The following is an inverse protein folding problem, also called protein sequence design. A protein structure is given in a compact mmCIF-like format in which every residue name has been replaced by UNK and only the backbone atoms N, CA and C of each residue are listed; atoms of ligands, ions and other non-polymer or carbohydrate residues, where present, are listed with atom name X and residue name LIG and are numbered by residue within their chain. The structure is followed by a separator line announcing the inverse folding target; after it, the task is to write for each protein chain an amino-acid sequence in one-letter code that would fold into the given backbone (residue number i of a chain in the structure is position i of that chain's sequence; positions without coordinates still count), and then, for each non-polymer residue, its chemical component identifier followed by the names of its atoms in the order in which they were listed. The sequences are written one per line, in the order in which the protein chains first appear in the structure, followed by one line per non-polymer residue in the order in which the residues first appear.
data_IF_780241790638
#
_entry.id   IF_780241790638
#
_cell.length_a   1.000
_cell.length_b   1.000
_cell.length_c   1.000
_cell.angle_alpha   90.00
_cell.angle_beta   90.00
_cell.angle_gamma   90.00
#
_symmetry.space_group_name_H-M   'P 1'
#
loop_
_entity.id
_entity.type
_entity.pdbx_description
1 polymer ?
#
# COMPACT_ATOMS: atom_id res chain seq x y z
N UNK A 1 -10.39 -27.92 -19.51
CA UNK A 1 -9.20 -27.28 -18.93
C UNK A 1 -9.60 -25.85 -18.15
N UNK A 2 -9.45 -25.64 -16.96
CA UNK A 2 -9.92 -24.60 -16.42
C UNK A 2 -8.22 -23.89 -16.32
N UNK A 3 -8.57 -22.23 -16.48
CA UNK A 3 -7.37 -21.51 -16.32
C UNK A 3 -7.96 -20.76 -14.89
N UNK A 4 -7.40 -20.32 -14.00
CA UNK A 4 -7.37 -19.25 -13.15
C UNK A 4 -6.98 -18.22 -12.72
N UNK A 5 -7.14 -16.75 -13.06
CA UNK A 5 -5.91 -15.76 -12.90
C UNK A 5 -6.28 -15.17 -11.60
N UNK A 6 -5.40 -14.40 -11.03
CA UNK A 6 -5.33 -13.72 -9.84
C UNK A 6 -5.92 -14.76 -8.73
N UNK A 7 -4.98 -16.08 -8.82
CA UNK A 7 -5.90 -16.84 -7.69
C UNK A 7 -5.19 -17.02 -6.73
N UNK A 8 -4.30 -16.27 -6.21
CA UNK A 8 -4.24 -15.92 -4.90
C UNK A 8 -4.37 -14.86 -4.31
N UNK A 9 -5.38 -14.35 -4.73
CA UNK A 9 -6.85 -13.16 -4.42
C UNK A 9 -8.08 -14.10 -4.18
N UNK A 10 -8.34 -15.30 -4.36
CA UNK A 10 -9.83 -16.27 -4.49
C UNK A 10 -9.00 -16.91 -3.40
N UNK A 11 -10.60 -16.83 -2.51
CA UNK A 11 -10.28 -18.41 -1.67
C UNK A 11 -10.35 -19.53 -1.66
N UNK A 12 -10.02 -20.79 -1.24
CA UNK A 12 -10.25 -22.26 -1.81
C UNK A 12 -11.69 -22.29 -2.37
N UNK A 13 -12.69 -21.73 -1.40
CA UNK A 13 -14.00 -22.43 -1.77
C UNK A 13 -14.66 -21.48 -3.63
N UNK A 14 -14.52 -20.12 -3.64
CA UNK A 14 -14.37 -19.65 -4.68
C UNK A 14 -14.26 -20.49 -5.90
N UNK A 15 -12.56 -20.69 -6.04
CA UNK A 15 -12.22 -21.62 -7.27
C UNK A 15 -13.13 -23.01 -7.22
N UNK A 16 -13.54 -23.38 -6.66
CA UNK A 16 -14.36 -24.79 -6.74
C UNK A 16 -14.71 -25.23 -7.57
N UNK A 17 -16.38 -24.05 -8.36
CA UNK A 17 -17.68 -24.29 -9.29
C UNK A 17 -16.86 -24.16 -10.28
N UNK A 18 -15.66 -23.67 -11.44
CA UNK A 18 -14.68 -24.31 -12.11
C UNK A 18 -14.52 -25.30 -12.09
N UNK A 19 -13.96 -25.88 -11.36
CA UNK A 19 -13.56 -27.39 -10.92
C UNK A 19 -14.02 -28.30 -10.99
N UNK A 20 -15.35 -28.19 -10.16
CA UNK A 20 -16.63 -29.38 -10.38
C UNK A 20 -17.19 -29.48 -11.82
N UNK A 21 -16.87 -28.90 -12.46
CA UNK A 21 -17.33 -29.24 -13.89
C UNK A 21 -16.07 -30.35 -14.73
N UNK A 22 -15.83 -31.16 -13.80
CA UNK A 22 -14.82 -32.33 -14.41
C UNK A 22 -13.58 -31.44 -15.53
N UNK A 23 -12.71 -31.01 -14.18
CA UNK A 23 -11.62 -30.29 -14.59
C UNK A 23 -10.21 -31.08 -14.71
N UNK A 24 -10.11 -32.04 -15.84
CA UNK A 24 -9.22 -32.55 -16.11
C UNK A 24 -7.60 -32.17 -15.68
N UNK A 25 -7.80 -31.14 -16.14
CA UNK A 25 -6.52 -29.94 -15.64
C UNK A 25 -6.63 -28.70 -15.35
N UNK A 26 -5.67 -28.47 -14.73
CA UNK A 26 -6.04 -26.49 -13.95
C UNK A 26 -4.87 -26.33 -13.88
N UNK A 27 -4.91 -24.65 -14.61
CA UNK A 27 -3.87 -23.67 -14.20
C UNK A 27 -4.17 -22.43 -13.13
N UNK A 28 -3.24 -22.63 -12.45
CA UNK A 28 -2.95 -21.80 -11.54
C UNK A 28 -2.35 -20.35 -11.14
N UNK A 29 -3.16 -19.15 -11.41
CA UNK A 29 -1.86 -17.89 -11.86
C UNK A 29 -2.48 -16.61 -11.11
N UNK A 30 -1.34 -16.43 -10.75
CA UNK A 30 -1.79 -15.43 -9.01
C UNK A 30 -0.28 -15.05 -8.00
N UNK A 31 -0.03 -14.36 -7.69
CA UNK A 31 0.85 -14.12 -6.73
C UNK A 31 0.98 -13.82 -5.37
N UNK A 32 1.33 -15.25 -4.95
CA UNK A 32 0.75 -14.97 -2.69
C UNK A 32 1.75 -13.99 -2.10
N UNK A 33 2.65 -13.47 -2.61
CA UNK A 33 3.58 -12.35 -2.01
C UNK A 33 2.53 -11.41 -2.14
N UNK A 34 1.27 -10.79 -2.85
CA UNK A 34 0.17 -10.25 -3.29
C UNK A 34 -1.13 -10.34 -2.08
N UNK A 35 -1.31 -9.34 -2.19
CA UNK A 35 -3.07 -9.15 -1.13
C UNK A 35 -3.88 -10.80 -0.90
N UNK A 36 -4.32 -11.69 0.46
CA UNK A 36 -5.50 -12.30 -0.13
C UNK A 36 -7.01 -12.47 -0.32
N UNK A 37 -7.61 -13.42 -0.11
CA UNK A 37 -8.61 -13.29 -0.21
C UNK A 37 -9.31 -12.32 0.67
N UNK A 38 -10.07 -11.35 0.22
CA UNK A 38 -11.04 -10.16 1.03
C UNK A 38 -11.68 -10.87 2.24
N UNK A 39 -11.78 -11.29 3.58
CA UNK A 39 -12.53 -11.80 4.38
C UNK A 39 -13.29 -11.04 5.40
N UNK A 40 -14.32 -10.36 4.79
CA UNK A 40 -15.27 -9.52 6.06
C UNK A 40 -15.11 -9.94 7.79
N UNK A 41 -14.95 -11.19 8.10
CA UNK A 41 -15.50 -11.95 9.44
C UNK A 41 -13.76 -12.37 9.90
N UNK A 42 -13.34 -11.39 10.86
CA UNK A 42 -12.31 -11.76 11.73
C UNK A 42 -12.10 -12.72 11.89
N UNK A 43 -13.12 -13.71 12.96
CA UNK A 43 -13.19 -15.13 12.72
C UNK A 43 -12.43 -15.54 12.00
N UNK A 44 -13.09 -15.79 10.49
CA UNK A 44 -12.91 -16.49 9.28
C UNK A 44 -11.62 -16.28 8.87
N UNK A 45 -11.11 -15.01 8.75
CA UNK A 45 -9.87 -14.59 8.63
C UNK A 45 -8.66 -15.44 9.63
N UNK A 46 -8.99 -15.27 10.62
CA UNK A 46 -8.02 -16.42 12.00
C UNK A 46 -7.89 -17.80 12.10
N UNK A 47 -9.11 -18.47 10.88
CA UNK A 47 -9.48 -19.61 10.29
C UNK A 47 -8.91 -20.04 9.18
N UNK A 48 -7.71 -19.10 8.69
CA UNK A 48 -7.00 -19.03 7.68
C UNK A 48 -8.02 -19.21 6.01
N UNK A 49 -9.33 -18.85 6.57
CA UNK A 49 -10.58 -18.83 5.41
C UNK A 49 -10.12 -17.49 4.13
N UNK A 50 -8.92 -17.22 4.47
CA UNK A 50 -8.48 -15.77 3.07
C UNK A 50 -7.35 -16.66 2.76
N UNK A 51 -6.92 -17.52 2.86
CA UNK A 51 -5.75 -18.18 2.21
C UNK A 51 -6.16 -19.02 0.87
N UNK A 52 -5.73 -18.62 -0.23
CA UNK A 52 -5.90 -19.59 -1.43
C UNK A 52 -5.30 -20.54 -1.97
N UNK A 53 -6.45 -21.05 -2.83
CA UNK A 53 -6.30 -22.38 -3.28
C UNK A 53 -4.56 -23.08 -3.81
N UNK A 54 -3.89 -21.73 -4.37
CA UNK A 54 -2.39 -21.47 -4.86
C UNK A 54 -1.52 -21.76 -3.44
N UNK A 55 -2.25 -20.95 -2.57
CA UNK A 55 -1.20 -20.78 -1.42
C UNK A 55 -1.05 -22.10 -0.92
N UNK A 56 -2.31 -23.20 -0.57
CA UNK A 56 -2.28 -24.41 -0.14
C UNK A 56 -1.47 -24.91 -0.66
N UNK A 57 -1.23 -25.05 -2.37
CA UNK A 57 -0.94 -25.71 -2.85
C UNK A 57 0.76 -25.89 -2.82
N UNK A 58 0.85 -24.38 -2.87
CA UNK A 58 2.51 -24.03 -2.97
C UNK A 58 3.17 -24.50 -0.96
N UNK A 59 1.93 -24.37 -0.03
CA UNK A 59 2.50 -25.00 0.90
C UNK A 59 2.56 -26.21 0.73
N UNK A 60 1.79 -27.06 0.38
CA UNK A 60 2.13 -28.62 0.10
C UNK A 60 3.43 -29.18 -0.57
N UNK A 61 3.71 -27.97 -1.22
CA UNK A 61 4.80 -28.90 -2.00
C UNK A 61 4.96 -28.64 -3.54
N UNK A 62 3.32 -28.42 -3.88
CA UNK A 62 3.08 -28.85 -5.10
C UNK A 62 4.47 -27.68 -6.42
N UNK A 63 4.28 -28.26 -7.11
CA UNK A 63 5.64 -27.27 -8.14
C UNK A 63 4.90 -26.26 -8.51
N UNK A 64 5.66 -25.20 -8.30
CA UNK A 64 4.97 -23.64 -8.46
C UNK A 64 6.39 -23.25 -9.33
N UNK A 65 6.06 -22.15 -10.57
CA UNK A 65 6.98 -21.65 -11.55
C UNK A 65 6.85 -19.84 -10.96
N UNK A 66 7.91 -19.48 -10.80
CA UNK A 66 8.09 -18.05 -10.94
C UNK A 66 7.99 -17.21 -12.43
N UNK A 67 7.85 -16.81 -12.74
CA UNK A 67 7.95 -15.79 -13.39
C UNK A 67 8.74 -14.78 -13.55
N UNK A 68 9.92 -14.64 -13.56
CA UNK A 68 11.29 -14.17 -13.08
C UNK A 68 11.49 -12.63 -13.67
N UNK A 69 10.71 -12.45 -15.12
CA UNK A 69 11.05 -11.73 -16.12
C UNK A 69 9.82 -10.52 -16.03
N UNK A 70 10.36 -9.42 -15.54
CA UNK A 70 9.08 -8.34 -15.43
C UNK A 70 8.84 -7.06 -16.62
N UNK A 71 8.06 -6.55 -16.95
CA UNK A 71 7.85 -5.53 -18.47
C UNK A 71 7.37 -4.67 -17.78
N UNK A 72 6.80 -4.23 -16.52
CA UNK A 72 6.27 -2.78 -16.10
C UNK A 72 7.56 -1.83 -15.40
N UNK A 73 7.92 -2.24 -14.22
CA UNK A 73 8.40 -0.84 -13.46
C UNK A 73 9.88 -0.28 -13.79
N UNK A 74 10.25 0.85 -14.00
CA UNK A 74 11.87 1.32 -13.63
C UNK A 74 12.88 0.10 -12.51
N UNK A 75 14.00 0.36 -13.24
CA UNK A 75 15.05 -0.88 -12.65
C UNK A 75 14.79 -0.11 -11.26
N UNK A 76 15.65 1.19 -10.70
CA UNK A 76 14.93 1.28 -9.23
C UNK A 76 13.87 1.36 -8.42
N UNK A 77 13.05 1.00 -8.95
CA UNK A 77 11.44 0.45 -8.78
C UNK A 77 11.33 -0.88 -8.00
N UNK A 78 11.97 -1.56 -8.99
CA UNK A 78 12.29 -2.69 -9.62
C UNK A 78 12.91 -3.36 -7.97
N UNK A 79 13.99 -2.80 -7.96
CA UNK A 79 15.29 -3.54 -7.01
C UNK A 79 14.38 -3.58 -5.49
N UNK A 80 14.39 -2.85 -4.95
CA UNK A 80 13.91 -3.40 -2.85
C UNK A 80 12.92 -4.19 -3.35
N UNK A 81 11.72 -4.62 -3.77
CA UNK A 81 10.52 -5.62 -4.00
C UNK A 81 11.29 -6.70 -4.77
N UNK A 82 11.60 -6.82 -5.97
CA UNK A 82 13.05 -8.28 -6.14
C UNK A 82 13.62 -8.72 -5.20
N UNK A 83 14.36 -7.87 -4.49
CA UNK A 83 15.42 -8.53 -3.36
C UNK A 83 14.71 -8.68 -1.96
N UNK A 84 13.28 -8.14 -1.63
CA UNK A 84 12.63 -8.15 -0.52
C UNK A 84 11.51 -9.85 -0.74
N UNK A 85 10.90 -9.29 -1.46
CA UNK A 85 9.59 -10.18 -1.80
C UNK A 85 10.19 -11.46 -2.62
N UNK A 86 10.67 -11.39 -3.75
CA UNK A 86 11.44 -12.45 -4.03
C UNK A 86 12.79 -12.54 -4.33
N UNK A 87 13.14 -12.26 -3.37
CA UNK A 87 15.01 -13.07 -3.49
C UNK A 87 15.96 -12.88 -3.96
N UNK A 88 15.63 -11.50 -4.31
CA UNK A 88 16.58 -10.82 -5.75
C UNK A 88 16.46 -11.62 -7.09
N UNK A 89 15.40 -12.50 -7.72
CA UNK A 89 14.81 -13.26 -8.46
C UNK A 89 13.69 -12.64 -9.65
N UNK A 90 13.86 -11.08 -9.76
CA UNK A 90 13.00 -10.37 -10.75
C UNK A 90 14.20 -9.28 -11.48
N UNK A 91 13.95 -9.76 -12.57
CA UNK A 91 14.67 -9.36 -14.07
C UNK A 91 14.06 -8.32 -14.84
N UNK A 92 15.16 -7.42 -15.06
CA UNK A 92 14.12 -6.51 -16.52
C UNK A 92 14.30 -7.18 -17.39
N UNK A 93 12.89 -7.09 -18.39
CA UNK A 93 12.67 -7.21 -19.88
C UNK A 93 14.03 -6.23 -20.62
N UNK A 94 14.34 -6.37 -21.81
CA UNK A 94 15.04 -5.40 -22.59
C UNK A 94 13.94 -4.02 -22.72
N UNK A 95 12.91 -4.15 -22.77
CA UNK A 95 11.79 -3.50 -23.20
C UNK A 95 11.42 -2.57 -21.93
N UNK A 96 11.81 -2.50 -20.90
CA UNK A 96 12.23 -2.07 -19.81
C UNK A 96 13.62 -1.14 -19.68
N UNK A 97 14.30 -2.03 -19.45
CA UNK A 97 15.70 -1.58 -19.19
C UNK A 97 16.39 -0.70 -20.82
N UNK A 98 15.95 -0.44 -21.61
CA UNK A 98 16.04 0.31 -22.76
C UNK A 98 15.46 1.34 -23.12
N UNK A 99 14.33 1.66 -22.18
CA UNK A 99 13.63 2.84 -22.09
C UNK A 99 14.71 4.15 -21.54
N UNK A 100 14.39 5.57 -22.61
CA UNK A 100 14.94 6.70 -22.35
C UNK A 100 14.45 7.04 -21.01
N UNK A 101 15.44 7.58 -20.05
CA UNK A 101 14.99 8.54 -18.65
C UNK A 101 13.84 9.63 -19.04
N UNK A 102 12.73 9.76 -17.93
CA UNK A 102 11.97 10.63 -18.34
C UNK A 102 13.14 12.07 -18.13
N UNK A 103 12.35 13.05 -18.76
CA UNK A 103 13.17 14.56 -18.75
C UNK A 103 12.78 14.89 -17.44
N UNK A 104 11.56 14.75 -16.16
CA UNK A 104 11.51 15.22 -15.01
C UNK A 104 13.05 14.60 -14.34
N UNK A 105 13.17 13.37 -14.33
CA UNK A 105 14.51 12.56 -13.63
C UNK A 105 15.36 13.39 -13.40
N UNK A 106 15.44 14.69 -14.48
CA UNK A 106 16.40 15.71 -14.05
C UNK A 106 16.21 16.20 -12.84
N UNK A 107 15.15 16.49 -12.42
CA UNK A 107 14.78 17.25 -10.92
C UNK A 107 15.01 16.22 -10.11
N UNK A 108 15.77 16.29 -8.75
CA UNK A 108 16.09 15.44 -7.52
C UNK A 108 14.90 15.06 -7.02
N UNK A 109 13.59 16.06 -6.94
CA UNK A 109 12.29 15.58 -6.24
C UNK A 109 11.22 14.65 -7.42
N UNK A 110 11.71 14.71 -8.42
CA UNK A 110 10.73 13.88 -9.63
C UNK A 110 11.03 12.47 -9.76
N UNK A 111 12.73 11.87 -9.50
CA UNK A 111 13.39 10.48 -9.23
C UNK A 111 12.54 9.66 -9.47
N UNK A 112 12.89 8.59 -9.99
CA UNK A 112 12.33 7.27 -10.40
C UNK A 112 11.49 6.86 -8.88
N UNK A 113 12.36 6.62 -7.81
CA UNK A 113 11.87 5.80 -6.40
C UNK A 113 12.63 7.34 -5.59
N UNK A 114 11.62 7.62 -4.77
CA UNK A 114 11.59 8.34 -3.67
C UNK A 114 10.87 7.96 -2.44
N UNK A 115 11.82 8.08 -1.15
CA UNK A 115 10.78 8.13 0.00
C UNK A 115 11.12 9.51 0.72
N UNK A 116 9.72 10.10 0.80
CA UNK A 116 9.71 11.26 1.74
C UNK A 116 9.34 11.40 2.61
N UNK A 117 10.46 11.77 4.25
CA UNK A 117 10.16 11.78 5.67
C UNK A 117 9.33 13.09 6.01
N UNK A 118 8.04 12.32 6.06
CA UNK A 118 7.06 13.77 7.01
C UNK A 118 6.96 13.89 7.88
N UNK A 119 8.29 14.51 8.38
CA UNK A 119 8.69 14.35 10.38
C UNK A 119 7.99 15.22 10.68
N UNK A 120 7.24 16.51 10.12
CA UNK A 120 6.20 16.97 11.10
C UNK A 120 4.67 16.95 10.78
N UNK A 121 4.13 15.90 10.01
CA UNK A 121 3.01 15.30 9.80
C UNK A 121 2.42 14.79 11.46
N UNK A 122 0.91 14.72 11.30
CA UNK A 122 0.08 14.17 12.45
C UNK A 122 -0.83 13.82 12.12
N UNK A 123 -1.15 12.31 12.24
CA UNK A 123 -1.91 11.76 12.38
C UNK A 123 -3.17 12.00 13.00
N UNK A 124 -4.61 11.87 12.37
CA UNK A 124 -5.33 12.48 12.90
C UNK A 124 -6.80 11.66 12.87
N UNK A 125 -7.98 11.55 13.59
CA UNK A 125 -8.66 10.89 13.18
C UNK A 125 -9.91 11.00 14.01
N UNK A 126 -11.50 11.20 12.96
CA UNK A 126 -12.65 12.00 13.41
C UNK A 126 -13.36 10.93 14.19
N UNK A 127 -13.88 11.43 15.52
CA UNK A 127 -14.95 11.02 16.29
C UNK A 127 -15.90 10.18 15.96
N UNK A 128 -15.62 8.87 16.37
CA UNK A 128 -16.58 8.02 16.09
C UNK A 128 -15.51 7.37 14.90
N UNK A 129 -14.73 7.57 14.34
CA UNK A 129 -13.81 6.58 13.55
C UNK A 129 -12.46 5.75 13.53
N UNK A 130 -12.53 4.59 12.98
CA UNK A 130 -11.48 3.97 13.37
C UNK A 130 -10.18 3.78 12.91
N UNK A 131 -10.17 5.40 11.88
CA UNK A 131 -9.87 5.25 10.47
C UNK A 131 -8.56 6.69 10.91
N UNK A 132 -7.41 6.91 9.94
CA UNK A 132 -6.90 8.05 10.04
C UNK A 132 -6.02 8.55 9.10
N UNK A 133 -6.33 9.93 8.78
CA UNK A 133 -5.83 10.84 7.98
C UNK A 133 -4.65 11.54 8.23
N UNK A 134 -3.77 12.07 7.43
CA UNK A 134 -2.41 12.82 7.72
C UNK A 134 -2.67 14.15 6.66
N UNK A 135 -3.03 15.05 7.04
CA UNK A 135 -3.19 16.30 6.35
C UNK A 135 -2.25 16.94 5.58
N UNK A 136 -0.99 16.95 6.36
CA UNK A 136 0.32 17.63 6.12
C UNK A 136 0.91 16.92 4.86
N UNK A 137 0.81 15.06 5.08
CA UNK A 137 1.03 13.78 3.67
C UNK A 137 0.00 14.92 2.77
N UNK A 138 -1.21 14.87 3.04
CA UNK A 138 -2.05 15.12 1.59
C UNK A 138 -1.99 16.09 0.95
N UNK A 139 -1.23 17.56 1.53
CA UNK A 139 -0.88 18.34 1.37
C UNK A 139 0.22 18.45 0.66
N UNK A 140 0.87 17.56 1.20
CA UNK A 140 2.40 17.27 0.20
C UNK A 140 2.37 16.30 -0.82
N UNK A 141 1.23 15.39 -0.92
CA UNK A 141 1.08 15.20 -2.04
C UNK A 141 0.68 16.09 -3.54
N UNK A 142 -0.19 16.85 -2.73
CA UNK A 142 -0.79 17.75 -4.04
C UNK A 142 0.45 18.73 -4.08
N UNK A 143 1.31 18.97 -3.66
CA UNK A 143 2.81 19.96 -4.08
C UNK A 143 3.53 19.39 -4.83
N UNK A 144 3.79 17.92 -4.47
CA UNK A 144 4.59 17.00 -5.74
C UNK A 144 4.02 16.76 -6.90
N UNK A 145 2.75 16.58 -7.24
CA UNK A 145 1.49 16.47 -7.82
C UNK A 145 1.59 18.07 -8.61
N UNK A 146 1.45 18.83 -8.05
CA UNK A 146 1.64 20.28 -8.48
C UNK A 146 2.90 20.56 -9.55
N UNK A 147 3.87 20.21 -9.10
CA UNK A 147 5.18 20.28 -9.50
C UNK A 147 5.42 19.33 -10.63
N UNK A 148 5.13 18.50 -10.49
CA UNK A 148 4.96 17.17 -11.57
C UNK A 148 4.16 18.02 -12.89
N UNK A 149 3.15 18.62 -12.78
CA UNK A 149 2.60 18.78 -13.99
C UNK A 149 2.83 20.00 -13.96
N UNK A 150 3.65 20.97 -13.46
CA UNK A 150 4.43 22.13 -13.94
C UNK A 150 5.93 21.77 -14.53
N UNK A 151 6.36 20.82 -13.97
CA UNK A 151 7.99 20.46 -14.82
C UNK A 151 7.31 19.59 -16.57
N UNK A 152 6.36 18.46 -16.67
CA UNK A 152 5.95 18.10 -17.84
C UNK A 152 5.32 19.25 -18.59
N UNK A 153 4.63 19.99 -18.38
CA UNK A 153 4.24 21.74 -18.92
C UNK A 153 5.62 22.32 -19.81
N UNK A 154 6.77 22.82 -18.90
CA UNK A 154 7.96 23.44 -19.05
C UNK A 154 8.73 21.99 -19.84
N UNK A 155 8.47 21.29 -19.97
CA UNK A 155 9.39 20.28 -20.83
C UNK A 155 8.98 20.01 -21.83
N UNK A 156 7.79 20.22 -22.41
CA UNK A 156 6.56 20.03 -23.60
C UNK A 156 6.19 18.37 -24.03
N UNK A 157 6.33 17.60 -22.66
CA UNK A 157 5.94 16.61 -22.37
C UNK A 157 4.08 16.45 -22.44
N UNK A 158 4.22 15.01 -22.91
CA UNK A 158 2.87 14.46 -23.36
C UNK A 158 1.84 14.07 -21.26
N UNK A 159 0.52 13.87 -21.55
CA UNK A 159 0.20 13.43 -20.80
C UNK A 159 0.32 12.39 -19.55
N UNK A 160 0.79 12.17 -18.55
CA UNK A 160 0.74 11.19 -17.64
C UNK A 160 0.10 10.95 -16.90
N UNK A 161 0.09 9.69 -16.42
CA UNK A 161 -0.99 8.82 -15.49
C UNK A 161 -0.33 8.85 -14.01
N UNK A 162 -1.34 8.95 -13.35
CA UNK A 162 -1.12 9.12 -11.45
C UNK A 162 -1.82 8.89 -10.72
N UNK A 163 -1.82 7.13 -9.87
CA UNK A 163 -2.32 7.00 -9.01
C UNK A 163 -1.54 7.71 -7.80
N UNK A 164 -2.57 7.59 -6.82
CA UNK A 164 -2.31 8.12 -5.42
C UNK A 164 -3.23 7.13 -4.56
N UNK A 165 -2.34 6.34 -3.82
CA UNK A 165 -2.89 5.17 -3.01
C UNK A 165 -2.41 5.78 -1.26
N UNK A 166 -3.21 4.99 -0.75
CA UNK A 166 -3.28 5.45 1.41
C UNK A 166 -3.83 4.00 1.61
N UNK A 167 -3.60 3.63 2.78
CA UNK A 167 -3.83 2.45 3.42
C UNK A 167 -5.52 2.58 4.22
N UNK A 168 -5.88 3.91 3.97
CA UNK A 168 -6.49 4.82 4.87
C UNK A 168 -8.06 5.29 4.00
N UNK A 169 -9.10 4.87 4.67
CA UNK A 169 -10.38 5.25 3.89
C UNK A 169 -10.67 6.96 4.38
N UNK A 170 -10.28 7.14 5.39
CA UNK A 170 -10.13 8.45 6.20
C UNK A 170 -8.97 9.49 4.80
N UNK A 171 -7.95 8.85 5.13
CA UNK A 171 -7.15 10.28 4.32
C UNK A 171 -7.50 9.74 2.91
N UNK A 172 -8.29 8.78 2.27
CA UNK A 172 -8.87 8.95 0.76
C UNK A 172 -9.38 9.66 0.70
N UNK A 173 -10.36 10.16 1.67
CA UNK A 173 -11.24 11.18 1.99
C UNK A 173 -10.61 12.69 2.13
N UNK A 174 -9.73 12.71 2.86
CA UNK A 174 -8.75 14.27 3.47
C UNK A 174 -7.69 14.46 1.45
N UNK A 175 -7.18 13.03 1.06
CA UNK A 175 -6.75 13.40 -0.52
C UNK A 175 -7.75 14.09 -1.49
N UNK A 176 -8.48 13.45 -1.68
CA UNK A 176 -10.12 13.71 -2.47
C UNK A 176 -10.20 15.08 -2.15
N UNK A 177 -10.26 15.80 -0.80
CA UNK A 177 -10.52 17.21 -0.63
C UNK A 177 -9.40 18.10 -1.10
N UNK A 178 -8.30 18.02 -0.60
CA UNK A 178 -6.90 18.69 -1.20
C UNK A 178 -7.17 18.62 -2.85
N UNK A 179 -7.10 17.45 -3.33
CA UNK A 179 -7.32 17.51 -4.98
C UNK A 179 -8.44 17.97 -5.83
N UNK A 180 -9.51 18.47 -4.62
CA UNK A 180 -11.17 18.87 -5.41
C UNK A 180 -11.09 19.79 -6.86
N UNK A 181 -10.32 20.73 -6.57
CA UNK A 181 -9.94 21.43 -7.48
C UNK A 181 -9.04 20.91 -8.72
N UNK A 182 -8.03 20.04 -8.80
CA UNK A 182 -7.27 19.05 -9.61
C UNK A 182 -8.47 18.40 -9.72
N UNK A 183 -9.16 17.64 -9.52
CA UNK A 183 -10.33 16.41 -9.71
C UNK A 183 -11.28 17.29 -10.78
N UNK A 184 -11.65 18.43 -10.73
CA UNK A 184 -12.40 19.53 -11.83
C UNK A 184 -11.55 19.92 -12.60
N UNK A 185 -10.46 19.06 -12.72
CA UNK A 185 -9.58 20.42 -14.64
C UNK A 185 -9.81 19.21 -15.22
N UNK A 186 -9.09 19.43 -15.93
CA UNK A 186 -8.47 18.63 -17.33
C UNK A 186 -7.36 17.64 -16.99
N UNK A 187 -6.58 17.98 -16.32
CA UNK A 187 -5.05 17.58 -15.67
C UNK A 187 -6.03 16.03 -14.50
N UNK A 188 -6.94 16.24 -13.94
CA UNK A 188 -7.93 15.50 -13.15
C UNK A 188 -8.45 14.25 -13.78
N UNK A 189 -8.20 14.40 -15.06
CA UNK A 189 -8.70 13.07 -16.25
C UNK A 189 -7.85 12.09 -15.81
N UNK A 190 -6.12 12.60 -15.90
CA UNK A 190 -5.25 11.23 -15.49
C UNK A 190 -4.63 10.83 -14.45
N UNK A 191 -5.55 11.70 -13.16
CA UNK A 191 -5.23 11.41 -11.88
C UNK A 191 -6.41 10.18 -11.14
N UNK A 192 -5.65 9.16 -10.19
CA UNK A 192 -6.68 8.33 -10.09
C UNK A 192 -6.33 7.88 -8.11
N UNK A 193 -7.45 8.79 -7.16
CA UNK A 193 -6.98 8.50 -6.04
C UNK A 193 -8.12 7.49 -5.49
N UNK A 194 -7.34 6.41 -4.81
CA UNK A 194 -7.94 5.05 -4.15
C UNK A 194 -7.08 4.30 -2.90
N UNK A 195 -7.74 3.55 -1.93
CA UNK A 195 -7.13 2.86 -1.22
C UNK A 195 -6.15 1.24 -1.71
N UNK A 196 -5.05 1.24 -1.23
CA UNK A 196 -3.91 -0.07 -1.79
C UNK A 196 -4.62 -1.36 -2.37
N UNK A 197 -5.94 -1.33 -1.52
CA UNK A 197 -6.74 -2.79 -1.85
C UNK A 197 -7.53 -2.59 -3.12
N UNK A 198 -8.27 -1.60 -3.30
CA UNK A 198 -8.78 -1.17 -4.53
C UNK A 198 -7.72 -0.63 -5.57
N UNK A 199 -6.67 -0.93 -5.48
CA UNK A 199 -6.03 -0.35 -6.64
C UNK A 199 -5.08 -1.55 -7.15
N UNK A 200 -5.58 -3.07 -6.80
CA UNK A 200 -4.98 -4.70 -6.77
C UNK A 200 -5.24 -4.68 -8.84
N UNK A 201 -4.66 -4.83 -9.38
CA UNK A 201 -4.47 -4.99 -10.90
C UNK A 201 -4.44 -4.18 -11.61
N UNK A 202 -4.44 -2.54 -11.35
CA UNK A 202 -4.09 -1.59 -11.64
C UNK A 202 -2.55 -1.37 -11.67
N UNK A 203 -2.58 -0.42 -12.56
CA UNK A 203 -1.20 0.31 -12.73
C UNK A 203 -1.30 1.62 -13.46
N UNK A 204 -0.25 2.50 -12.80
CA UNK A 204 -0.39 4.15 -13.12
C UNK A 204 1.53 4.09 -13.58
N UNK A 205 1.70 5.42 -14.54
CA UNK A 205 3.08 6.02 -14.92
C UNK A 205 3.68 6.69 -13.48
N UNK A 206 2.87 7.36 -12.50
CA UNK A 206 3.26 8.27 -11.48
C UNK A 206 2.93 7.30 -10.63
N UNK A 207 2.96 6.68 -8.90
CA UNK A 207 2.68 6.82 -7.82
C UNK A 207 2.53 7.31 -6.91
N UNK A 208 2.13 7.68 -6.63
CA UNK A 208 2.01 8.82 -5.03
C UNK A 208 1.17 7.91 -3.47
N UNK A 209 2.30 7.46 -2.69
CA UNK A 209 1.46 6.79 -1.48
C UNK A 209 1.95 7.36 -0.44
N UNK A 210 0.74 7.81 0.22
CA UNK A 210 0.59 8.73 1.65
C UNK A 210 0.26 7.00 3.01
N UNK A 211 1.11 7.17 3.14
CA UNK A 211 1.58 5.55 4.42
C UNK A 211 0.71 6.43 5.96
N UNK A 212 0.32 7.91 5.57
CA UNK A 212 -0.70 8.24 7.06
C UNK A 212 0.79 8.10 8.34
N UNK A 213 0.90 7.33 8.48
CA UNK A 213 1.09 7.01 10.47
C UNK A 213 2.36 7.96 10.62
N UNK A 214 2.22 8.33 11.88
CA UNK A 214 2.66 9.32 12.51
C UNK A 214 2.84 9.26 13.90
N UNK A 215 2.83 7.97 14.56
CA UNK A 215 2.83 8.30 16.16
C UNK A 215 3.48 6.69 16.42
N UNK A 216 3.86 6.97 17.55
CA UNK A 216 4.50 5.94 18.87
C UNK A 216 3.89 4.62 18.97
N UNK A 217 2.58 3.83 18.39
CA UNK A 217 1.60 2.75 18.52
C UNK A 217 1.97 2.18 17.84
N UNK A 218 2.53 2.06 17.06
CA UNK A 218 3.01 0.88 15.73
C UNK A 218 2.01 1.08 14.49
N UNK A 219 2.82 1.18 13.64
CA UNK A 219 2.26 1.06 12.22
C UNK A 219 0.77 0.67 11.73
N UNK A 220 0.14 -0.32 11.85
CA UNK A 220 -1.18 -0.68 12.50
C UNK A 220 -1.70 -1.26 10.53
N UNK A 221 -1.87 -1.00 9.84
CA UNK A 221 -2.69 -1.46 8.95
C UNK A 221 -2.05 -1.25 7.29
N UNK A 222 -0.81 -0.44 7.79
CA UNK A 222 0.32 -0.37 6.69
C UNK A 222 1.23 -1.35 7.38
N UNK A 223 1.42 -2.50 8.35
CA UNK A 223 2.21 -3.48 8.90
C UNK A 223 1.63 -4.54 7.55
N UNK A 224 0.82 -4.56 7.22
CA UNK A 224 1.13 -5.63 6.13
C UNK A 224 1.66 -5.65 4.87
N UNK A 225 2.94 -6.69 4.98
CA UNK A 225 3.88 -6.87 3.87
C UNK A 225 3.39 -7.28 2.35
N UNK A 226 2.04 -7.64 2.77
CA UNK A 226 1.57 -7.82 1.43
C UNK A 226 0.85 -6.34 0.34
N UNK A 227 -0.04 -6.15 1.62
CA UNK A 227 -0.06 -4.24 0.89
C UNK A 227 1.22 -3.90 0.70
N UNK A 228 2.28 -3.95 1.36
CA UNK A 228 3.26 -3.62 0.65
C UNK A 228 3.89 -3.76 -0.32
N UNK A 229 3.90 -4.68 -0.66
CA UNK A 229 4.76 -4.96 -1.84
C UNK A 229 3.50 -4.87 -3.22
N UNK A 230 2.06 -4.92 -2.93
CA UNK A 230 1.04 -4.09 -3.78
C UNK A 230 1.23 -3.12 -4.45
N UNK A 231 1.29 -2.11 -2.99
CA UNK A 231 1.52 -0.45 -2.96
C UNK A 231 2.67 -0.20 -4.02
N UNK A 232 3.93 -0.89 -3.76
CA UNK A 232 5.16 -0.69 -4.11
C UNK A 232 5.34 -1.24 -5.60
N UNK A 233 4.82 -1.97 -6.45
CA UNK A 233 4.30 -2.70 -7.54
C UNK A 233 3.37 -2.05 -8.51
N UNK A 234 2.68 -1.25 -7.98
CA UNK A 234 2.03 -0.16 -8.97
C UNK A 234 2.34 0.91 -9.96
N UNK A 235 3.49 1.39 -9.83
CA UNK A 235 4.17 2.18 -10.66
C UNK A 235 5.23 2.01 -11.85
N UNK A 236 5.01 2.34 -13.10
CA UNK A 236 5.96 2.40 -13.92
C UNK A 236 7.55 2.70 -14.05
N UNK A 237 6.65 4.36 -13.74
CA UNK A 237 8.03 5.16 -13.93
C UNK A 237 8.63 5.63 -13.13
N UNK A 238 7.51 6.34 -11.89
CA UNK A 238 7.90 7.09 -10.65
C UNK A 238 7.25 6.09 -9.88
N UNK A 239 7.63 6.42 -8.49
CA UNK A 239 7.47 5.70 -7.22
C UNK A 239 7.58 6.93 -5.90
N UNK A 240 6.73 7.21 -5.51
CA UNK A 240 6.84 8.71 -4.52
C UNK A 240 6.50 8.00 -2.95
N UNK A 241 6.68 7.66 -2.16
CA UNK A 241 6.71 7.05 -0.90
C UNK A 241 6.75 8.41 -0.19
N UNK A 242 5.67 8.58 0.36
CA UNK A 242 5.32 9.70 1.56
C UNK A 242 5.00 9.35 3.32
N UNK A 243 5.62 9.81 4.25
CA UNK A 243 5.38 9.05 5.31
C UNK A 243 6.20 9.50 6.67
N UNK A 244 5.87 9.57 7.67
CA UNK A 244 7.39 9.89 8.93
C UNK A 244 7.95 8.58 9.16
N UNK A 245 9.08 8.75 8.73
CA UNK A 245 10.34 7.34 8.75
C UNK A 245 10.27 6.91 10.53
N UNK A 246 10.32 7.97 11.79
CA UNK A 246 10.79 7.80 12.71
C UNK A 246 9.09 6.64 13.12
N UNK A 247 8.01 7.04 12.88
CA UNK A 247 6.55 6.09 13.08
C UNK A 247 6.79 5.09 12.16
N UNK A 248 7.21 4.71 10.83
CA UNK A 248 7.23 3.90 10.15
C UNK A 248 8.63 2.36 10.63
N UNK A 249 9.47 3.03 11.31
CA UNK A 249 11.11 2.02 11.18
C UNK A 249 10.26 1.20 12.34
N UNK A 250 9.23 1.12 12.99
CA UNK A 250 8.45 0.24 13.85
C UNK A 250 8.09 -1.08 13.29
N UNK A 251 8.07 -1.23 12.14
CA UNK A 251 7.75 -2.28 11.20
C UNK A 251 9.06 -2.52 10.83
N UNK A 252 9.83 -4.38 10.28
CA UNK A 252 11.09 -4.08 10.08
C UNK A 252 10.99 -4.29 8.52
N UNK A 253 9.79 -4.67 7.65
CA UNK A 253 9.42 -4.36 6.42
C UNK A 253 9.66 -2.55 5.83
N UNK A 254 9.33 -1.85 7.07
CA UNK A 254 9.86 -0.46 6.38
C UNK A 254 10.73 0.08 6.81
N UNK A 255 10.93 -0.41 8.02
CA UNK A 255 12.44 -0.05 8.27
C UNK A 255 13.96 -0.93 7.08
N UNK A 256 13.13 -2.09 6.31
CA UNK A 256 14.27 -2.63 5.58
C UNK A 256 14.17 -1.62 4.29
N UNK A 257 13.00 -0.99 4.01
CA UNK A 257 12.81 -0.07 2.99
C UNK A 257 13.11 1.38 2.73
N UNK A 258 13.41 1.82 4.66
CA UNK A 258 13.85 3.24 4.69
C UNK A 258 15.08 2.85 5.29
N UNK A 259 15.98 1.80 5.28
CA UNK A 259 17.26 1.49 4.92
C UNK A 259 17.57 1.48 3.25
N UNK A 260 17.02 0.94 3.13
CA UNK A 260 17.58 0.80 1.31
C UNK A 260 17.19 2.37 0.43
N UNK A 261 16.23 2.90 0.83
CA UNK A 261 15.88 4.59 -0.09
C UNK A 261 17.25 4.82 0.74
N UNK A 262 17.26 5.31 1.79
CA UNK A 262 19.01 5.99 2.81
C UNK A 262 19.97 5.55 1.63
N UNK A 263 20.16 4.28 1.72
CA UNK A 263 21.39 3.35 0.70
C UNK A 263 21.47 3.32 -0.49
N UNK A 264 20.94 4.05 -1.08
CA UNK A 264 20.84 4.40 -2.57
C UNK A 264 20.17 5.76 -3.43
N UNK A 265 20.37 6.14 -2.03
CA UNK A 265 20.72 8.02 -1.92
C UNK A 265 19.07 8.09 -2.41
N UNK A 266 17.87 7.64 -2.39
CA UNK A 266 16.25 8.27 -2.77
C UNK A 266 15.38 8.44 -1.61
N UNK A 267 16.34 8.65 -0.60
CA UNK A 267 15.81 9.29 0.87
C UNK A 267 15.69 10.89 0.92
N UNK A 268 14.58 11.21 1.04
CA UNK A 268 14.55 13.15 1.57
C UNK A 268 13.75 13.28 2.57
N UNK A 269 14.60 14.11 3.28
CA UNK A 269 14.30 14.83 4.64
C UNK A 269 13.64 16.12 4.38
N UNK A 270 12.14 16.64 4.77
CA UNK A 270 11.30 17.49 4.60
C UNK A 270 12.29 18.91 4.54
N UNK A 271 13.20 19.20 5.85
CA UNK A 271 13.98 20.46 5.63
C UNK A 271 14.85 20.64 5.01
N UNK A 272 15.25 19.72 3.81
CA UNK A 272 15.97 19.60 2.22
C UNK A 272 15.17 20.48 1.28
N UNK A 273 14.31 20.19 1.59
CA UNK A 273 13.07 20.60 0.09
C UNK A 273 13.07 22.21 0.25
N UNK A 274 12.56 22.46 -1.13
CA UNK A 274 12.31 23.89 -1.62
C UNK A 274 10.94 24.27 -0.47
N UNK A 275 10.96 25.36 -0.22
CA UNK A 275 10.42 26.27 0.66
C UNK A 275 9.14 26.14 0.28
N UNK A 276 8.41 26.41 -0.61
CA UNK A 276 7.29 26.21 -1.62
C UNK A 276 6.13 25.21 -1.24
N UNK A 277 7.19 23.67 -0.59
CA UNK A 277 6.88 22.39 -0.28
C UNK A 277 6.80 22.78 1.27
N UNK A 278 6.86 23.21 1.95
CA UNK A 278 7.46 23.62 3.23
C UNK A 278 6.10 24.71 4.14
N UNK A 279 5.21 25.51 3.11
CA UNK A 279 4.30 26.60 3.07
C UNK A 279 2.97 25.53 4.08
N UNK A 280 2.93 25.17 4.90
CA UNK A 280 1.67 25.04 5.77
C UNK A 280 0.69 26.08 5.59
N UNK A 281 -0.19 26.00 5.04
CA UNK A 281 -1.48 27.12 5.16
C UNK A 281 -2.05 26.28 6.28
N UNK A 282 -1.89 27.13 7.52
CA UNK A 282 -2.88 26.87 8.41
C UNK A 282 -3.92 27.23 7.83
N UNK A 283 -5.30 26.75 9.31
CA UNK A 283 -6.87 26.72 9.08
C UNK A 283 -7.09 28.20 8.94
N UNK A 284 -7.31 29.04 7.57
CA UNK A 284 -7.73 30.31 7.50
C UNK A 284 -8.89 30.78 8.58
N UNK A 285 -8.70 30.71 9.79
CA UNK A 285 -9.59 31.55 10.62
C UNK A 285 -9.80 33.38 9.38
N UNK A 286 -11.01 33.37 9.35
CA UNK A 286 -11.42 35.06 8.81
C UNK A 286 -11.52 35.47 10.08
N UNK A 287 -11.40 37.05 10.45
CA UNK A 287 -11.84 37.62 11.58
C UNK A 287 -12.85 38.11 11.27
N UNK A 288 -13.93 37.98 11.48
CA UNK A 288 -15.29 38.70 11.68
C UNK A 288 -15.15 40.17 11.46
N UNK A 289 -15.47 41.36 11.06
CA UNK A 289 -14.89 42.36 11.17
C UNK A 289 -16.41 42.96 12.15
N UNK A 290 -15.43 43.51 13.46
CA UNK A 290 -15.85 44.20 14.50
C UNK A 290 -16.16 45.48 14.20
N UNK A 291 -17.53 46.05 14.63
CA UNK A 291 -18.03 47.36 14.25
C UNK A 291 -16.88 48.11 15.49
N UNK A 292 -16.25 48.90 15.15
CA UNK A 292 -15.90 49.98 16.28
C UNK A 292 -16.80 50.58 16.44
N UNK A 293 -16.78 51.05 18.27
CA UNK A 293 -17.25 52.17 18.60
C UNK A 293 -16.88 52.17 19.79
N UNK A 294 -16.50 53.89 20.44
CA UNK A 294 -15.19 53.94 21.43
C UNK A 294 -16.21 54.73 23.00
N UNK A 295 -15.62 54.07 23.98
CA UNK A 295 -15.63 54.76 25.42
C UNK A 295 -17.42 55.00 25.75
N UNK A 296 -17.10 54.35 27.12
CA UNK A 296 -16.55 55.21 28.48
C UNK A 296 -16.40 54.78 29.61
N UNK A 297 -16.04 55.22 31.03
CA UNK A 297 -15.75 55.39 32.05
C UNK A 297 -16.91 54.65 32.97
N UNK A 298 -16.19 53.55 34.05
CA UNK A 298 -17.26 53.26 35.44
C UNK A 298 -16.39 52.48 36.10
N UNK A 299 -16.76 52.50 37.58
CA UNK A 299 -16.36 52.07 38.91
C UNK A 299 -17.56 51.87 39.31
N UNK A 300 -17.57 50.45 40.02
CA UNK A 300 -18.19 50.03 41.33
C UNK A 300 -18.09 48.99 41.59
N UNK A 301 -18.34 48.40 42.96
CA UNK A 301 -18.25 46.98 43.29
C UNK A 301 -19.84 46.18 43.38
N UNK A 302 -19.22 44.93 44.23
CA UNK A 302 -19.90 43.96 44.86
C UNK A 302 -21.31 43.78 43.47
N UNK A 303 -22.21 42.43 43.87
CA UNK A 303 -21.36 40.94 45.08
C UNK A 303 -22.90 39.94 45.11
N UNK A 304 -22.46 39.20 45.20
CA UNK A 304 -22.86 37.98 46.21
C UNK A 304 -24.36 37.30 45.37
N UNK A 305 -24.47 36.01 45.34
CA UNK A 305 -25.38 34.78 45.99
C UNK A 305 -26.06 34.69 44.15
N UNK A 306 -27.04 33.47 43.94
CA UNK A 306 -27.63 32.71 44.49
C UNK A 306 -28.97 32.79 44.40
N UNK A 307 -30.09 32.26 44.09
CA UNK A 307 -30.89 31.14 43.91
C UNK A 307 -31.18 30.22 42.64
N UNK A 308 -31.60 29.35 42.96
CA UNK A 308 -32.53 28.47 42.10
C UNK A 308 -33.73 28.69 41.66
N UNK A 309 -34.90 27.98 40.80
CA UNK A 309 -36.23 27.91 40.88
C UNK A 309 -36.49 26.68 39.78
N UNK A 310 -37.60 25.98 39.91
CA UNK A 310 -38.28 25.19 39.08
C UNK A 310 -39.59 24.85 38.67
N UNK A 311 -39.47 24.34 37.74
CA UNK A 311 -40.83 23.37 36.74
C UNK A 311 -41.79 24.91 35.88
N UNK A 312 -42.57 24.32 34.90
CA UNK A 312 -43.99 23.21 35.09
C UNK A 312 -44.10 22.96 33.89
N UNK A 313 -44.83 21.55 33.70
CA UNK A 313 -44.66 20.46 32.15
C UNK A 313 -46.13 21.22 31.37
N UNK A 314 -46.32 21.06 29.90
CA UNK A 314 -47.48 20.75 28.99
C UNK A 314 -47.35 19.77 27.81
N UNK A 315 -48.37 18.71 27.57
CA UNK A 315 -48.49 17.61 26.65
C UNK A 315 -48.61 18.49 24.84
N UNK A 316 -48.88 17.77 24.45
CA UNK A 316 -49.17 16.35 23.44
C UNK A 316 -48.79 16.03 22.21
N UNK A 317 -48.55 14.96 21.23
CA UNK A 317 -49.03 13.88 21.18
C UNK A 317 -48.61 12.84 20.68
N UNK A 318 -47.93 11.42 20.09
CA UNK A 318 -47.45 11.07 19.35
C UNK A 318 -48.45 10.10 18.01
N UNK A 319 -48.31 9.51 16.91
CA UNK A 319 -47.40 7.85 17.18
C UNK A 319 -45.30 7.91 16.52
N UNK A 320 -44.94 7.08 16.54
CA UNK A 320 -45.07 5.94 15.99
C UNK A 320 -43.42 5.17 16.06
N UNK A 321 -43.18 3.82 16.32
CA UNK A 321 -43.52 2.59 15.64
C UNK A 321 -42.65 2.82 14.30
N UNK A 322 -41.62 1.84 14.35
CA UNK A 322 -41.40 0.50 14.88
C UNK A 322 -39.59 -0.08 14.98
N UNK A 323 -39.36 -0.09 16.26
CA UNK A 323 -38.04 -0.95 16.34
C UNK A 323 -38.34 -2.59 17.03
N UNK A 324 -38.01 -3.59 16.55
CA UNK A 324 -37.94 -4.85 17.31
C UNK A 324 -36.60 -5.14 18.22
N UNK A 325 -36.38 -5.29 19.65
CA UNK A 325 -35.62 -5.88 20.15
C UNK A 325 -35.70 -7.61 20.75
N UNK A 326 -35.01 -8.05 19.83
CA UNK A 326 -34.90 -9.57 20.18
C UNK A 326 -33.82 -9.52 21.56
N UNK A 327 -34.18 -9.53 22.57
CA UNK A 327 -33.77 -10.02 24.00
C UNK A 327 -32.94 -11.45 24.34
N UNK A 328 -32.21 -11.62 24.25
CA UNK A 328 -32.13 -13.40 24.92
C UNK A 328 -31.07 -13.36 25.58
N UNK A 329 -31.41 -14.19 26.79
CA UNK A 329 -30.56 -14.00 28.02
C UNK A 329 -29.41 -14.96 28.69
N UNK A 330 -29.05 -14.67 29.53
CA UNK A 330 -27.64 -15.04 29.71
C UNK A 330 -28.16 -16.74 30.53
N UNK A 331 -27.29 -17.99 30.18
CA UNK A 331 -27.30 -19.13 30.90
C UNK A 331 -26.21 -19.62 30.95
N UNK A 332 -25.49 -19.39 32.17
CA UNK A 332 -23.79 -19.85 32.21
C UNK A 332 -23.84 -21.57 32.63
N UNK A 333 -23.04 -22.22 31.87
CA UNK A 333 -22.24 -23.71 32.38
C UNK A 333 -21.04 -23.59 31.96
N UNK A 334 -20.12 -24.17 33.11
CA UNK A 334 -18.56 -23.91 32.90
C UNK A 334 -18.55 -25.67 32.18
N UNK A 335 -17.19 -25.70 31.39
CA UNK A 335 -16.85 -26.49 30.69
C UNK A 335 -15.12 -26.51 30.66
N UNK A 336 -14.56 -27.44 32.04
CA UNK A 336 -13.23 -27.09 32.10
C UNK A 336 -12.42 -27.91 31.27
N UNK A 337 -11.31 -26.96 30.51
CA UNK A 337 -10.30 -27.45 29.29
C UNK A 337 -8.51 -27.07 29.69
N UNK A 338 -7.63 -27.70 29.87
CA UNK A 338 -6.68 -27.60 30.33
C UNK A 338 -5.82 -27.47 29.01
N UNK A 339 -5.10 -26.68 28.98
CA UNK A 339 -3.82 -26.29 27.75
C UNK A 339 -3.51 -27.95 27.33
N UNK A 340 -2.76 -28.26 26.60
CA UNK A 340 -1.94 -28.46 26.01
C UNK A 340 -0.70 -27.98 26.15
N UNK A 341 0.29 -28.34 26.54
CA UNK A 341 2.07 -28.24 26.28
C UNK A 341 2.43 -29.06 25.39
N UNK A 342 3.00 -29.20 24.17
CA UNK A 342 3.88 -29.55 23.41
C UNK A 342 5.14 -29.89 24.11
N UNK A 343 5.62 -31.12 24.11
CA UNK A 343 7.24 -31.73 25.12
C UNK A 343 8.15 -31.27 24.28
N UNK A 344 9.52 -30.62 24.36
CA UNK A 344 10.19 -30.45 23.81
C UNK A 344 11.04 -32.20 23.92
N UNK A 345 11.40 -32.75 23.46
CA UNK A 345 12.56 -34.04 23.51
C UNK A 345 13.50 -33.92 22.65
N UNK A 346 14.61 -34.30 22.89
CA UNK A 346 16.18 -34.08 22.32
C UNK A 346 16.92 -34.90 21.81
N UNK A 347 17.48 -34.98 20.85
CA UNK A 347 17.89 -36.31 19.77
C UNK A 347 18.76 -37.14 20.65
N UNK A 348 19.05 -38.27 20.07
CA UNK A 348 20.11 -39.37 20.47
C UNK A 348 20.38 -39.96 18.95
N UNK A 349 22.12 -40.05 18.84
CA UNK A 349 22.77 -39.89 17.60
C UNK A 349 23.27 -41.30 17.01
N UNK A 350 23.42 -42.22 15.65
CA UNK A 350 24.27 -42.78 15.70
C UNK A 350 23.43 -44.55 15.55
N UNK A 351 23.55 -45.07 14.40
CA UNK A 351 24.32 -45.93 13.86
C UNK A 351 24.20 -46.35 12.16
N UNK A 352 25.17 -46.48 11.89
CA UNK A 352 26.31 -46.54 10.40
C UNK A 352 25.15 -46.95 9.23
N UNK A 353 25.60 -46.38 8.29
CA UNK A 353 25.95 -47.10 6.37
C UNK A 353 25.01 -48.09 5.84
N UNK A 354 24.92 -47.40 4.69
CA UNK A 354 24.66 -48.16 3.54
C UNK A 354 23.04 -47.68 3.01
N UNK A 355 23.86 -47.20 1.74
CA UNK A 355 24.32 -47.00 0.41
C UNK A 355 24.37 -47.52 -0.95
N UNK A 356 24.08 -46.59 -1.52
CA UNK A 356 23.69 -47.31 -2.90
C UNK A 356 23.09 -45.14 -4.00
N UNK A 357 23.13 -45.21 -5.01
CA UNK A 357 23.54 -44.25 -6.14
C UNK A 357 22.41 -43.75 -6.53
N UNK A 358 22.78 -42.90 -7.49
CA UNK A 358 22.45 -41.64 -8.93
C UNK A 358 20.46 -41.61 -8.94
N UNK A 359 20.22 -40.26 -8.85
CA UNK A 359 19.73 -39.28 -9.37
C UNK A 359 20.07 -37.92 -9.77
N UNK A 360 21.04 -37.59 -10.23
CA UNK A 360 21.64 -36.24 -10.46
C UNK A 360 21.39 -36.44 -12.49
N UNK A 361 20.36 -35.64 -12.76
CA UNK A 361 20.34 -34.55 -14.10
C UNK A 361 18.94 -33.85 -13.77
N UNK A 362 19.07 -32.88 -14.04
CA UNK A 362 19.68 -32.05 -15.72
C UNK A 362 19.99 -30.46 -15.22
N UNK A 363 21.38 -30.35 -15.72
CA UNK A 363 22.03 -28.98 -15.86
C UNK A 363 22.74 -28.65 -16.88
N UNK A 364 22.71 -27.55 -17.90
CA UNK A 364 23.59 -26.82 -19.13
C UNK A 364 23.49 -26.99 -20.09
N UNK A 365 22.72 -26.49 -21.08
CA UNK A 365 22.53 -26.75 -22.41
C UNK A 365 23.52 -25.55 -22.82
N UNK A 366 24.26 -25.24 -23.30
CA UNK A 366 25.20 -24.09 -24.06
C UNK A 366 25.45 -24.36 -25.47
N UNK A 367 24.48 -23.13 -26.11
CA UNK A 367 24.40 -22.34 -27.21
C UNK A 367 25.44 -22.32 -28.10
N UNK A 368 25.86 -22.96 -28.85
CA UNK A 368 26.72 -22.21 -29.79
C UNK A 368 26.67 -21.62 -31.03
N UNK A 369 27.38 -20.80 -31.07
CA UNK A 369 27.71 -19.57 -31.82
C UNK A 369 27.71 -20.13 -33.66
N UNK A 370 27.43 -19.42 -34.16
CA UNK A 370 28.26 -19.77 -35.43
C UNK A 370 29.39 -18.70 -36.07
N UNK A 371 30.26 -19.38 -36.81
CA UNK A 371 31.31 -18.63 -37.53
C UNK A 371 31.10 -18.46 -39.19
N UNK A 372 31.12 -17.32 -39.99
CA UNK A 372 31.19 -17.05 -41.11
C UNK A 372 32.48 -17.35 -42.06
N UNK A 373 32.37 -18.14 -42.83
CA UNK A 373 33.67 -18.26 -43.95
C UNK A 373 33.60 -17.34 -44.98
N UNK A 374 34.36 -16.46 -45.48
CA UNK A 374 34.16 -15.48 -46.72
C UNK A 374 34.59 -16.63 -47.79
N UNK A 375 34.17 -16.66 -49.27
CA UNK A 375 34.21 -17.13 -50.36
C UNK A 375 34.77 -16.17 -51.51
N UNK A 376 36.15 -16.99 -51.72
CA UNK A 376 36.85 -15.95 -52.14
C UNK A 376 37.10 -16.75 -53.74
N UNK A 377 37.25 -15.89 -54.88
CA UNK A 377 37.00 -16.57 -56.43
C UNK A 377 38.14 -16.86 -57.18
N UNK A 378 38.09 -17.53 -57.96
CA UNK A 378 38.98 -17.86 -58.60
C UNK A 378 38.77 -17.67 -60.10
N UNK A 379 39.74 -16.73 -61.08
CA UNK A 379 39.47 -16.84 -62.30
C UNK A 379 41.05 -17.27 -62.31
N UNK A 380 41.64 -17.85 -63.80
CA UNK A 380 41.43 -18.17 -64.93
C UNK A 380 42.13 -19.08 -66.08
N UNK A 381 41.53 -20.12 -66.50
CA UNK A 381 41.20 -20.96 -67.73
C UNK A 381 40.34 -21.68 -68.04
#
# INVERSE_FOLDING_TARGET
MVVIDEAAQASEVAVLPPLSLGAARCVLVGDPQQLPATVISKAAGTLLYSRSLFERFQQAGCPTMLLSVQYRMHPEIRDFPSRYFYQGRLTDSESVAKLPDEVYYMDPLLRPYIFYDITHGRESHRGGSVSYQNINEAQFCLRVYEHLQKTLKSSGMGKITVGIITPYKLQLKCLQREFEEVLKSEEGKDLYINTVDAFQGQERDVIIMSCVRASNHGVGFVADIRRMNVALTRARRALWVMGNASALIQSDDWAALIADARTRNCYMEMDSLPKDFLLLKGPAYTPLPGKGSSNTRGLRSAGRHRQLDMHMESRSVPPSEDEEKLSGSVIARNGSYRPLKASMEKPLDNFDQLGDKSRDAWQYGTQKKQSSAGFVGKREM
#
